data_IF_119540439853
#
_entry.id   IF_119540439853
#
_cell.length_a   1.000
_cell.length_b   1.000
_cell.length_c   1.000
_cell.angle_alpha   90.00
_cell.angle_beta   90.00
_cell.angle_gamma   90.00
#
_symmetry.space_group_name_H-M   'P 1'
#
loop_
_entity.id
_entity.type
_entity.pdbx_description
1 polymer ?
#
# COMPACT_ATOMS: atom_id res chain seq x y z
N UNK A 1 -0.97 0.67 45.61
CA UNK A 1 -2.81 0.93 45.14
C UNK A 1 -2.70 1.55 43.83
N UNK A 2 -2.24 2.65 43.57
CA UNK A 2 -2.47 3.52 41.87
C UNK A 2 -1.96 2.97 40.91
N UNK A 3 -1.27 1.35 40.71
CA UNK A 3 -1.38 0.47 39.47
C UNK A 3 -2.46 0.22 39.18
N UNK A 4 -2.84 -0.53 40.64
CA UNK A 4 -3.95 -1.52 40.14
C UNK A 4 -5.53 -0.96 39.91
N UNK A 5 -5.61 0.63 40.27
CA UNK A 5 -6.57 1.29 39.97
C UNK A 5 -6.26 2.04 38.20
N UNK A 6 -5.52 2.21 38.06
CA UNK A 6 -4.93 2.66 36.85
C UNK A 6 -5.85 1.80 35.53
N UNK A 7 -5.46 -0.02 36.21
CA UNK A 7 -5.25 -0.97 35.70
C UNK A 7 -6.68 -1.39 34.91
N UNK A 8 -7.59 -1.16 36.18
CA UNK A 8 -9.31 -1.94 36.30
C UNK A 8 -9.84 -0.14 35.52
N UNK A 9 -9.61 1.21 35.87
CA UNK A 9 -9.88 2.32 34.55
C UNK A 9 -9.62 2.03 33.35
N UNK A 10 -8.49 1.51 33.26
CA UNK A 10 -8.27 1.12 31.63
C UNK A 10 -8.91 -0.03 31.34
N UNK A 11 -9.29 -1.41 31.76
CA UNK A 11 -10.20 -2.54 31.34
C UNK A 11 -11.45 -1.94 31.17
N UNK A 12 -11.97 -1.18 32.06
CA UNK A 12 -13.55 -0.39 32.13
C UNK A 12 -14.10 0.42 31.15
N UNK A 13 -12.98 0.81 30.53
CA UNK A 13 -12.48 2.56 29.97
C UNK A 13 -12.62 1.40 28.09
N UNK A 14 -12.27 0.32 28.53
CA UNK A 14 -12.34 -0.58 27.40
C UNK A 14 -13.71 -1.17 26.69
N UNK A 15 -14.17 -1.93 28.36
CA UNK A 15 -15.43 -2.18 27.75
C UNK A 15 -16.64 -1.30 27.91
N UNK A 16 -15.81 -0.35 27.98
CA UNK A 16 -16.97 0.70 27.99
C UNK A 16 -17.08 1.09 26.33
N UNK A 17 -16.34 1.48 25.75
CA UNK A 17 -15.96 1.79 23.99
C UNK A 17 -16.20 0.47 23.45
N UNK A 18 -16.18 -0.69 23.81
CA UNK A 18 -16.66 -2.00 23.36
C UNK A 18 -18.24 -1.73 23.18
N UNK A 19 -19.14 -1.73 24.56
CA UNK A 19 -20.36 -1.68 24.52
C UNK A 19 -20.83 -0.64 23.91
N UNK A 20 -20.44 1.01 23.88
CA UNK A 20 -20.40 1.73 22.88
C UNK A 20 -20.93 1.22 21.00
N UNK A 21 -19.66 0.68 21.27
CA UNK A 21 -19.44 -0.03 19.62
C UNK A 21 -20.27 -0.82 19.59
N UNK A 22 -20.67 -1.86 20.27
CA UNK A 22 -21.89 -2.98 20.27
C UNK A 22 -23.29 -1.87 19.96
N UNK A 23 -23.33 -1.00 20.20
CA UNK A 23 -24.77 -0.30 20.72
C UNK A 23 -24.86 0.79 19.48
N UNK A 24 -23.59 1.28 18.75
CA UNK A 24 -23.67 2.20 17.49
C UNK A 24 -23.49 1.08 16.00
N UNK A 25 -23.24 0.01 16.16
CA UNK A 25 -23.10 -1.45 15.80
C UNK A 25 -24.55 -1.64 15.41
N UNK A 26 -25.39 -1.95 16.24
CA UNK A 26 -26.44 -2.12 16.03
C UNK A 26 -27.28 -1.16 15.71
N UNK A 27 -27.15 0.31 15.12
CA UNK A 27 -27.84 0.72 14.12
C UNK A 27 -27.67 1.40 13.08
N UNK A 28 -26.76 0.29 12.46
CA UNK A 28 -26.26 -0.07 10.75
C UNK A 28 -27.21 -1.04 10.87
N UNK A 29 -27.44 -0.79 9.39
CA UNK A 29 -28.25 -1.89 8.79
C UNK A 29 -27.40 -3.03 8.03
N UNK A 30 -27.50 -4.29 8.06
CA UNK A 30 -27.06 -5.68 7.69
C UNK A 30 -26.48 -5.36 6.38
N UNK A 31 -26.60 -4.38 5.18
CA UNK A 31 -26.43 -4.15 4.27
C UNK A 31 -25.76 -2.94 3.98
N UNK A 32 -25.39 -2.07 4.90
CA UNK A 32 -24.41 -1.28 5.11
C UNK A 32 -23.02 -1.96 5.11
N UNK A 33 -22.43 -2.77 6.06
CA UNK A 33 -21.71 -3.80 6.00
C UNK A 33 -21.35 -3.60 5.13
N UNK A 34 -21.92 -4.74 4.28
CA UNK A 34 -21.16 -5.38 3.12
C UNK A 34 -21.19 -4.05 2.15
N UNK A 35 -21.43 -3.22 1.99
CA UNK A 35 -21.56 -2.27 1.21
C UNK A 35 -20.12 -1.50 1.98
N UNK A 36 -20.29 -1.48 2.59
CA UNK A 36 -18.91 -0.79 3.74
C UNK A 36 -17.33 -1.84 3.24
N UNK A 37 -17.86 -3.07 3.18
CA UNK A 37 -17.02 -4.16 3.29
C UNK A 37 -16.14 -4.05 2.00
N UNK A 38 -17.15 -3.98 0.30
CA UNK A 38 -17.18 -3.92 -0.83
C UNK A 38 -16.15 -2.67 -0.74
N UNK A 39 -16.61 -1.09 -0.44
CA UNK A 39 -15.52 -0.62 -0.77
C UNK A 39 -14.24 0.22 0.18
N UNK A 40 -14.07 -0.76 1.35
CA UNK A 40 -12.56 -0.48 1.70
C UNK A 40 -11.88 -1.53 1.30
N UNK A 41 -12.50 -3.16 1.10
CA UNK A 41 -11.31 -4.30 0.84
C UNK A 41 -11.20 -4.23 -1.09
N UNK A 42 -12.16 -3.91 -2.20
CA UNK A 42 -12.08 -3.41 -2.96
C UNK A 42 -12.07 -2.36 -3.57
N UNK A 43 -12.58 -1.08 -3.55
CA UNK A 43 -13.23 0.22 -4.41
C UNK A 43 -11.27 0.55 -3.58
N UNK A 44 -11.34 0.97 -2.37
CA UNK A 44 -9.67 1.42 -1.99
C UNK A 44 -8.86 1.04 -2.07
N UNK A 45 -8.42 0.10 -2.41
CA UNK A 45 -6.98 -0.57 -3.01
C UNK A 45 -6.36 -0.09 -4.34
N UNK A 46 -8.04 -0.22 -5.22
CA UNK A 46 -7.88 -0.06 -6.38
C UNK A 46 -7.66 1.28 -6.81
N UNK A 47 -8.39 2.17 -6.09
CA UNK A 47 -8.10 3.58 -6.29
C UNK A 47 -7.08 4.23 -5.63
N UNK A 48 -6.35 3.99 -4.48
CA UNK A 48 -5.12 4.13 -3.85
C UNK A 48 -4.51 3.83 -5.11
N UNK A 49 -4.15 2.40 -5.67
CA UNK A 49 -3.09 2.48 -6.43
C UNK A 49 -3.34 2.49 -7.88
N UNK A 50 -4.41 3.28 -8.42
CA UNK A 50 -4.69 3.90 -9.53
C UNK A 50 -3.82 5.57 -9.41
N UNK A 51 -4.26 5.64 -8.04
CA UNK A 51 -3.75 7.41 -7.85
C UNK A 51 -2.20 7.67 -8.00
N UNK A 52 -1.58 6.63 -7.70
CA UNK A 52 -0.33 6.31 -6.99
C UNK A 52 0.54 6.09 -8.60
N UNK A 53 -0.75 4.87 -9.25
CA UNK A 53 0.27 4.64 -10.74
C UNK A 53 0.16 6.11 -12.02
N UNK A 54 -0.66 6.70 -11.63
CA UNK A 54 -0.73 8.26 -12.32
C UNK A 54 0.20 9.10 -11.89
N UNK A 55 0.80 8.88 -10.71
CA UNK A 55 1.65 9.64 -10.23
C UNK A 55 3.35 9.12 -10.33
N UNK A 56 3.45 7.52 -10.47
CA UNK A 56 4.48 6.99 -10.91
C UNK A 56 4.82 7.01 -12.52
N UNK A 57 3.70 7.04 -13.17
CA UNK A 57 3.89 7.64 -14.72
C UNK A 57 4.47 8.93 -14.86
N UNK A 58 3.92 9.58 -14.50
CA UNK A 58 4.28 11.33 -14.24
C UNK A 58 6.09 11.14 -13.99
N UNK A 59 6.29 10.61 -12.82
CA UNK A 59 8.01 10.84 -12.17
C UNK A 59 8.42 10.07 -13.55
N UNK A 60 8.10 8.76 -13.99
CA UNK A 60 9.01 8.00 -14.85
C UNK A 60 9.29 8.45 -16.40
N UNK A 61 8.51 9.38 -16.74
CA UNK A 61 8.04 9.69 -18.15
C UNK A 61 9.16 10.89 -17.62
N UNK A 62 8.94 11.88 -16.82
CA UNK A 62 10.02 13.06 -16.31
C UNK A 62 11.71 12.64 -16.06
N UNK A 63 11.98 11.14 -15.60
CA UNK A 63 13.20 10.44 -15.39
C UNK A 63 13.98 9.90 -17.15
N UNK A 64 12.83 9.95 -17.68
CA UNK A 64 13.32 9.70 -19.34
C UNK A 64 13.77 10.91 -20.51
N UNK A 65 12.85 11.86 -20.02
CA UNK A 65 12.57 12.89 -20.62
C UNK A 65 13.51 13.91 -20.48
N UNK A 66 14.23 13.86 -19.23
CA UNK A 66 15.54 14.43 -18.36
C UNK A 66 16.71 14.11 -18.77
N UNK A 67 16.89 12.80 -17.70
CA UNK A 67 18.31 12.06 -17.69
C UNK A 67 18.44 10.99 -18.73
N UNK A 68 17.10 10.88 -19.82
CA UNK A 68 17.25 10.05 -21.14
C UNK A 68 16.92 8.52 -20.62
N UNK A 69 16.77 7.50 -21.78
CA UNK A 69 16.06 6.17 -21.18
C UNK A 69 17.09 5.18 -20.65
N UNK A 70 18.28 5.32 -20.78
CA UNK A 70 19.45 4.69 -19.59
C UNK A 70 18.86 5.27 -18.02
N UNK A 71 17.96 6.01 -17.84
CA UNK A 71 18.19 6.37 -16.67
C UNK A 71 17.71 5.43 -15.65
N UNK A 72 16.54 4.72 -16.59
CA UNK A 72 15.04 3.88 -16.09
C UNK A 72 16.09 2.53 -15.41
N UNK A 73 17.01 2.03 -15.87
CA UNK A 73 17.96 1.18 -14.97
C UNK A 73 19.25 1.78 -14.53
N UNK A 74 19.41 2.89 -14.19
CA UNK A 74 20.28 3.34 -13.63
C UNK A 74 19.92 3.82 -12.32
N UNK A 75 18.85 4.75 -12.10
CA UNK A 75 17.82 5.30 -11.27
C UNK A 75 17.01 4.30 -10.71
N UNK A 76 16.14 3.93 -11.77
CA UNK A 76 14.88 3.05 -11.36
C UNK A 76 15.12 2.16 -11.22
N UNK A 77 16.18 1.12 -12.05
CA UNK A 77 16.56 -0.07 -11.77
C UNK A 77 16.03 -1.13 -10.44
N UNK A 78 16.50 -0.20 -9.32
CA UNK A 78 15.68 -0.90 -8.02
C UNK A 78 14.42 -0.66 -7.99
N UNK A 79 13.27 0.12 -7.79
CA UNK A 79 11.98 0.23 -8.14
C UNK A 79 11.46 -1.06 -8.98
N UNK A 80 12.30 -0.98 -10.42
CA UNK A 80 11.71 -2.13 -11.38
C UNK A 80 11.95 -3.48 -10.70
N UNK A 81 12.98 -3.61 -9.81
CA UNK A 81 13.40 -5.13 -9.35
C UNK A 81 12.58 -5.20 -7.96
N UNK A 82 11.90 -4.29 -7.26
CA UNK A 82 10.91 -4.45 -6.04
C UNK A 82 9.64 -4.56 -6.82
N UNK A 83 9.17 -3.99 -7.67
CA UNK A 83 7.87 -4.02 -8.62
C UNK A 83 7.58 -5.80 -9.29
N UNK A 84 8.63 -5.99 -9.72
CA UNK A 84 8.92 -7.22 -10.38
C UNK A 84 8.51 -8.51 -9.35
N UNK A 85 9.67 -8.23 -8.46
CA UNK A 85 9.69 -8.92 -7.00
C UNK A 85 7.98 -8.92 -6.57
N UNK A 86 7.45 -8.06 -6.26
CA UNK A 86 6.23 -7.90 -5.61
C UNK A 86 5.14 -8.75 -6.91
N UNK A 87 5.31 -8.92 -8.07
CA UNK A 87 4.37 -9.93 -8.63
C UNK A 87 4.77 -10.81 -8.33
N UNK A 88 6.18 -11.67 -8.43
CA UNK A 88 6.34 -13.18 -8.32
C UNK A 88 6.32 -13.55 -6.88
N UNK A 89 6.05 -12.50 -5.98
CA UNK A 89 5.93 -12.99 -4.33
C UNK A 89 4.37 -13.30 -4.51
N UNK A 90 3.45 -12.43 -4.42
CA UNK A 90 2.14 -13.27 -4.98
C UNK A 90 1.51 -13.79 -5.60
N UNK A 91 2.37 -14.06 -6.55
CA UNK A 91 2.06 -15.15 -7.69
C UNK A 91 2.15 -16.57 -6.93
N UNK A 92 3.15 -16.43 -6.64
CA UNK A 92 4.11 -17.85 -5.61
C UNK A 92 2.75 -17.52 -4.02
N UNK A 93 2.31 -16.95 -3.42
CA UNK A 93 1.39 -16.50 -2.50
C UNK A 93 0.12 -17.44 -2.59
N UNK A 94 -0.70 -17.22 -4.24
CA UNK A 94 -1.96 -17.42 -4.85
C UNK A 94 -1.62 -18.91 -5.74
N UNK A 95 -0.60 -19.41 -5.49
CA UNK A 95 -0.11 -20.92 -5.70
C UNK A 95 -0.14 -20.56 -7.70
N UNK A 96 0.42 -19.10 -8.14
CA UNK A 96 0.63 -19.44 -9.46
C UNK A 96 1.62 -19.90 -10.10
N UNK A 97 2.23 -20.57 -10.99
CA UNK A 97 2.68 -21.45 -11.56
C UNK A 97 3.98 -20.30 -12.60
N UNK A 98 4.89 -19.34 -11.82
CA UNK A 98 5.86 -18.13 -12.52
C UNK A 98 6.89 -19.22 -12.61
N UNK A 99 6.43 -18.95 -14.90
CA UNK A 99 7.17 -19.27 -15.51
C UNK A 99 8.44 -18.62 -16.09
N UNK A 100 7.97 -17.46 -16.02
CA UNK A 100 9.52 -16.30 -16.07
C UNK A 100 9.44 -15.22 -15.26
N UNK A 101 11.33 -15.18 -14.79
CA UNK A 101 10.95 -14.03 -13.78
C UNK A 101 12.35 -13.04 -14.12
N UNK A 102 11.89 -11.93 -14.54
CA UNK A 102 13.28 -10.90 -15.23
C UNK A 102 13.21 -9.96 -14.47
N UNK A 103 13.82 -9.45 -13.21
CA UNK A 103 13.40 -8.64 -12.33
C UNK A 103 13.96 -7.27 -13.08
N UNK A 104 14.99 -7.36 -13.90
CA UNK A 104 15.73 -5.78 -14.81
C UNK A 104 15.77 -6.02 -16.13
N UNK A 105 15.61 -5.75 -17.09
CA UNK A 105 16.29 -5.68 -18.46
C UNK A 105 17.45 -4.69 -19.04
N UNK A 106 18.25 -5.23 -18.97
CA UNK A 106 19.95 -4.37 -19.69
C UNK A 106 19.51 -4.37 -21.20
N UNK A 107 18.99 -5.10 -21.59
CA UNK A 107 18.34 -4.76 -23.23
C UNK A 107 17.17 -4.17 -23.60
N UNK A 108 16.46 -3.72 -22.90
CA UNK A 108 15.34 -3.06 -22.56
C UNK A 108 15.54 -2.40 -23.88
N UNK A 109 16.40 -1.61 -24.51
CA UNK A 109 16.40 -0.86 -25.87
C UNK A 109 16.15 -1.68 -26.97
N UNK A 110 16.36 -3.14 -26.59
CA UNK A 110 15.38 -3.94 -27.84
C UNK A 110 14.44 -4.60 -28.04
N UNK A 111 14.26 -4.70 -26.55
CA UNK A 111 12.87 -5.82 -25.77
C UNK A 111 11.53 -4.67 -25.27
N UNK A 112 11.66 -3.85 -25.18
CA UNK A 112 10.58 -2.74 -24.73
C UNK A 112 10.44 -2.82 -23.18
N UNK A 113 10.77 -3.98 -22.81
CA UNK A 113 10.15 -3.99 -21.41
C UNK A 113 11.44 -3.48 -20.38
N UNK A 114 11.44 -3.07 -19.16
CA UNK A 114 12.71 -2.84 -18.31
C UNK A 114 12.47 -4.18 -17.29
N UNK A 115 11.60 -5.24 -16.70
CA UNK A 115 11.01 -6.51 -16.31
C UNK A 115 10.40 -6.88 -16.64
N UNK A 116 9.72 -8.25 -16.40
CA UNK A 116 8.79 -9.09 -16.58
C UNK A 116 8.82 -10.28 -15.70
N UNK A 117 7.35 -10.55 -15.06
CA UNK A 117 7.34 -11.70 -14.37
C UNK A 117 6.00 -12.50 -15.65
N UNK A 118 6.25 -13.68 -15.67
CA UNK A 118 5.28 -14.51 -16.31
C UNK A 118 4.89 -15.44 -15.51
N UNK A 119 3.11 -15.39 -15.55
CA UNK A 119 2.71 -16.60 -14.38
C UNK A 119 1.45 -17.35 -15.31
N UNK A 120 1.07 -18.58 -15.04
CA UNK A 120 0.27 -18.98 -15.43
C UNK A 120 -0.59 -19.52 -13.85
N UNK A 121 -2.00 -19.68 -14.46
CA UNK A 121 -3.27 -20.17 -13.41
C UNK A 121 -4.06 -21.19 -13.63
N UNK A 122 -4.25 -21.64 -13.05
CA UNK A 122 -6.11 -22.98 -13.87
C UNK A 122 -7.07 -21.50 -12.96
N UNK A 123 -7.78 -21.62 -14.63
CA UNK A 123 -8.91 -20.61 -14.45
C UNK A 123 -10.38 -21.26 -13.57
N UNK A 124 -10.58 -22.34 -13.17
CA UNK A 124 -11.18 -23.25 -12.47
C UNK A 124 -10.75 -22.91 -10.94
N UNK A 125 -9.85 -22.73 -10.51
CA UNK A 125 -9.67 -22.42 -9.22
C UNK A 125 -9.87 -21.01 -8.51
N UNK A 126 -10.96 -21.05 -7.72
CA UNK A 126 -11.25 -19.20 -6.87
C UNK A 126 -10.33 -18.53 -6.88
N UNK A 127 -9.39 -19.29 -5.60
CA UNK A 127 -8.04 -18.85 -5.01
C UNK A 127 -6.97 -18.49 -5.76
N UNK A 128 -6.81 -18.78 -6.96
CA UNK A 128 -5.85 -18.50 -8.03
C UNK A 128 -6.47 -17.20 -8.94
N UNK A 129 -7.97 -17.53 -9.26
CA UNK A 129 -8.25 -16.12 -9.77
C UNK A 129 -8.90 -15.38 -9.17
N UNK A 130 -8.70 -15.07 -7.54
CA UNK A 130 -9.01 -13.62 -6.75
C UNK A 130 -7.71 -13.22 -6.54
N UNK A 131 -6.59 -14.66 -6.54
CA UNK A 131 -5.27 -14.02 -6.74
C UNK A 131 -4.61 -12.79 -7.54
N UNK A 132 -5.24 -12.81 -8.91
CA UNK A 132 -5.32 -11.99 -9.91
C UNK A 132 -5.34 -10.29 -9.28
N UNK A 133 -6.22 -10.46 -8.59
CA UNK A 133 -6.57 -9.34 -7.96
C UNK A 133 -5.44 -8.49 -7.22
N UNK A 134 -5.07 -9.02 -6.52
CA UNK A 134 -3.68 -9.09 -5.63
C UNK A 134 -2.49 -8.58 -6.14
N UNK A 135 -2.02 -9.60 -7.46
CA UNK A 135 -0.82 -9.51 -8.01
C UNK A 135 -0.88 -8.40 -8.71
N UNK A 136 -1.89 -7.73 -9.40
CA UNK A 136 -1.76 -6.97 -9.97
C UNK A 136 -1.39 -5.62 -9.14
N UNK A 137 -2.13 -5.32 -7.89
CA UNK A 137 -1.51 -4.89 -6.94
C UNK A 137 -0.04 -4.98 -6.13
N UNK A 138 0.21 -5.91 -6.59
CA UNK A 138 1.65 -5.68 -5.56
C UNK A 138 2.30 -4.99 -5.90
N UNK A 139 3.09 -4.56 -6.90
CA UNK A 139 3.99 -3.40 -6.91
C UNK A 139 3.53 -2.39 -5.97
N UNK A 140 2.48 -2.12 -6.00
CA UNK A 140 1.74 -0.42 -5.12
C UNK A 140 2.00 -1.33 -3.71
N UNK A 141 2.05 -2.46 -3.07
CA UNK A 141 2.34 -2.93 -1.84
C UNK A 141 3.85 -3.10 -1.39
N UNK A 142 4.28 -3.43 -2.10
CA UNK A 142 5.55 -4.01 -2.36
C UNK A 142 6.42 -2.91 -1.85
N UNK A 143 6.57 -2.00 -3.14
CA UNK A 143 7.03 -0.36 -2.98
C UNK A 143 7.12 0.27 -1.86
N UNK A 144 5.73 0.57 -1.66
CA UNK A 144 5.56 0.78 -0.18
C UNK A 144 5.81 0.41 0.92
N UNK A 145 5.62 -0.62 1.19
CA UNK A 145 6.30 -1.74 2.24
C UNK A 145 7.77 -1.53 1.99
N UNK A 146 8.84 -1.43 0.98
CA UNK A 146 9.88 -1.46 0.77
C UNK A 146 10.25 0.42 1.57
N UNK A 147 9.82 1.16 0.86
CA UNK A 147 10.21 2.58 1.81
C UNK A 147 10.22 2.41 2.98
N UNK A 148 8.77 2.33 3.84
CA UNK A 148 8.44 1.73 5.04
C UNK A 148 9.98 1.01 5.59
N UNK A 149 10.09 0.11 5.16
CA UNK A 149 11.02 -0.51 5.88
C UNK A 149 12.44 -0.08 5.72
N UNK A 150 12.77 0.77 4.82
CA UNK A 150 13.68 1.76 4.56
C UNK A 150 13.87 2.93 5.38
N UNK A 151 12.75 3.88 5.99
CA UNK A 151 12.55 4.60 6.99
C UNK A 151 12.30 3.43 7.95
N UNK A 152 12.20 2.84 8.57
CA UNK A 152 12.53 2.77 10.02
C UNK A 152 14.00 1.82 10.24
N UNK A 153 14.40 1.41 9.40
CA UNK A 153 16.08 0.81 9.31
C UNK A 153 16.56 2.02 9.26
N UNK A 154 16.79 3.13 8.68
CA UNK A 154 18.05 3.97 7.80
C UNK A 154 17.57 5.17 8.96
N UNK A 155 16.31 5.41 9.35
CA UNK A 155 16.23 7.01 9.88
C UNK A 155 15.88 6.26 11.62
N UNK A 156 15.68 5.17 12.03
CA UNK A 156 15.44 5.33 13.24
C UNK A 156 13.82 5.42 13.56
N UNK A 157 13.11 5.70 12.55
CA UNK A 157 11.30 5.73 12.76
C UNK A 157 10.55 4.95 12.52
N UNK A 158 9.93 4.37 14.01
CA UNK A 158 8.60 3.56 13.95
C UNK A 158 7.51 5.00 13.29
N UNK A 159 6.34 4.47 12.04
CA UNK A 159 5.50 4.92 12.22
C UNK A 159 4.54 3.98 12.67
N UNK A 160 4.05 4.61 13.62
CA UNK A 160 3.13 3.49 14.97
C UNK A 160 1.76 3.16 14.28
N UNK A 161 1.30 2.49 13.38
CA UNK A 161 0.36 2.21 13.38
C UNK A 161 -1.15 2.14 13.63
N UNK A 162 -0.52 2.08 15.08
CA UNK A 162 -1.90 1.71 16.11
C UNK A 162 -2.38 3.10 16.55
N UNK A 163 -1.61 3.88 16.17
CA UNK A 163 -2.18 5.49 16.56
C UNK A 163 -3.01 5.81 15.79
N UNK A 164 -3.12 5.13 14.84
CA UNK A 164 -4.01 5.39 13.49
C UNK A 164 -5.77 4.77 13.64
N UNK A 165 -5.45 3.29 14.10
CA UNK A 165 -6.10 2.28 14.41
C UNK A 165 -7.35 2.56 15.56
N UNK A 166 -6.87 3.53 16.65
CA UNK A 166 -7.63 3.82 17.58
C UNK A 166 -8.30 4.86 17.37
N UNK A 167 -8.51 5.56 16.48
CA UNK A 167 -9.81 6.84 16.23
C UNK A 167 -10.84 6.26 15.69
N UNK A 168 -11.50 6.32 16.61
CA UNK A 168 -13.15 6.30 16.52
C UNK A 168 -13.78 7.57 15.31
N UNK A 169 -14.61 6.73 14.54
CA UNK A 169 -15.90 7.83 13.83
C UNK A 169 -15.38 8.54 12.68
N UNK A 170 -16.21 8.42 12.02
CA UNK A 170 -16.17 8.76 10.36
C UNK A 170 -15.14 10.11 9.72
N UNK A 171 -14.37 9.65 8.47
CA UNK A 171 -13.23 10.17 8.01
C UNK A 171 -13.98 11.50 7.41
N UNK A 172 -13.64 12.58 8.49
CA UNK A 172 -13.56 14.33 8.29
C UNK A 172 -12.29 15.02 7.88
N UNK A 173 -12.81 15.32 6.97
CA UNK A 173 -11.45 16.03 6.06
C UNK A 173 -10.50 16.69 6.78
N UNK A 174 -10.75 17.05 8.44
CA UNK A 174 -9.74 17.32 9.53
C UNK A 174 -8.84 16.11 10.21
N UNK A 175 -9.61 14.43 9.98
CA UNK A 175 -8.77 13.60 9.99
C UNK A 175 -7.41 13.42 8.95
N UNK A 176 -8.16 13.43 7.57
CA UNK A 176 -6.62 13.38 6.61
C UNK A 176 -5.65 14.63 6.75
N UNK A 177 -6.00 15.43 7.33
CA UNK A 177 -5.16 16.32 7.69
C UNK A 177 -4.06 15.97 8.98
N UNK A 178 -4.75 15.04 9.70
CA UNK A 178 -4.20 14.59 11.11
C UNK A 178 -3.17 13.70 10.70
N UNK A 179 -3.23 12.76 9.73
CA UNK A 179 -3.21 11.68 8.96
C UNK A 179 -1.95 12.25 8.54
N UNK A 180 -2.09 13.29 7.23
CA UNK A 180 -1.07 13.86 6.60
C UNK A 180 0.03 14.75 7.46
N UNK A 181 0.08 15.30 8.52
CA UNK A 181 0.80 15.77 9.67
C UNK A 181 1.13 14.71 10.65
N UNK A 182 0.91 13.48 10.77
CA UNK A 182 2.04 12.78 11.18
C UNK A 182 3.08 12.03 10.42
N UNK A 183 2.64 11.97 9.23
CA UNK A 183 3.15 11.07 8.31
C UNK A 183 4.35 12.36 7.68
N UNK A 184 4.04 13.58 7.51
CA UNK A 184 5.02 14.55 7.33
C UNK A 184 6.12 14.77 8.54
N UNK A 185 5.26 14.94 9.92
CA UNK A 185 5.99 14.86 11.65
C UNK A 185 6.70 13.79 11.26
N UNK A 186 6.39 12.46 10.62
CA UNK A 186 7.36 11.10 11.17
C UNK A 186 8.60 11.10 10.20
N UNK A 187 8.57 11.92 8.71
CA UNK A 187 9.30 12.14 8.07
C UNK A 187 10.48 12.84 8.53
N UNK A 188 9.60 14.33 9.27
CA UNK A 188 10.60 15.88 9.52
C UNK A 188 11.90 14.82 10.86
N UNK A 189 11.22 14.09 11.40
CA UNK A 189 11.71 13.43 12.58
C UNK A 189 12.53 12.21 12.60
N UNK A 190 12.21 11.62 11.32
CA UNK A 190 12.88 10.50 10.97
C UNK A 190 14.28 11.24 10.58
N UNK A 191 14.05 12.34 9.52
CA UNK A 191 15.72 12.92 9.13
C UNK A 191 16.22 14.04 10.40
N UNK A 192 15.71 14.77 11.26
CA UNK A 192 16.48 15.05 12.63
C UNK A 192 17.43 13.92 13.19
N UNK A 193 16.76 12.84 13.57
CA UNK A 193 17.66 11.54 14.46
C UNK A 193 18.19 10.99 13.80
N UNK A 194 18.48 10.97 12.22
CA UNK A 194 19.52 10.20 11.78
C UNK A 194 20.71 10.73 11.11
N UNK A 195 21.96 9.56 11.61
CA UNK A 195 23.04 10.06 11.09
C UNK A 195 22.71 10.89 9.02
N UNK A 196 23.98 12.09 9.05
CA UNK A 196 23.70 12.21 7.42
C UNK A 196 23.72 11.65 6.24
N UNK A 197 25.19 10.54 6.81
CA UNK A 197 25.29 9.45 6.20
C UNK A 197 24.00 8.63 5.66
N UNK A 198 22.93 8.14 6.78
CA UNK A 198 21.95 7.15 6.67
C UNK A 198 20.44 7.64 5.81
N UNK A 199 20.64 9.17 6.09
CA UNK A 199 19.36 10.29 5.15
C UNK A 199 20.12 9.98 3.88
N UNK A 200 21.01 10.48 3.15
CA UNK A 200 21.94 10.48 1.93
C UNK A 200 21.44 8.64 1.14
N UNK A 201 21.70 7.72 2.21
CA UNK A 201 21.56 6.39 1.90
C UNK A 201 20.11 6.49 1.35
N UNK A 202 19.00 6.56 2.54
CA UNK A 202 17.09 6.49 2.47
C UNK A 202 17.28 7.17 1.45
N UNK A 203 17.28 8.85 0.84
CA UNK A 203 17.06 9.31 0.09
C UNK A 203 17.01 8.98 -1.50
N UNK A 204 18.52 8.64 -1.92
CA UNK A 204 18.67 7.71 -2.75
C UNK A 204 17.80 6.56 -3.31
N UNK A 205 17.86 5.49 -1.75
CA UNK A 205 17.29 4.29 -2.16
C UNK A 205 15.57 4.46 -2.41
N UNK A 206 15.00 5.70 -1.60
CA UNK A 206 13.54 6.12 -1.78
C UNK A 206 13.31 6.62 -3.38
N UNK A 207 14.02 7.65 -3.93
CA UNK A 207 14.10 8.06 -4.71
C UNK A 207 14.07 6.98 -6.47
N UNK A 208 15.18 5.91 -6.03
CA UNK A 208 15.64 4.88 -6.90
C UNK A 208 14.20 3.42 -6.86
N UNK A 209 13.33 3.73 -5.78
CA UNK A 209 12.08 3.04 -5.75
C UNK A 209 10.76 3.96 -6.51
N UNK A 210 11.16 5.18 -5.69
CA UNK A 210 9.82 5.49 -6.55
C UNK A 210 9.47 6.37 -7.53
N UNK A 211 10.31 6.54 -8.49
CA UNK A 211 11.02 6.89 -9.87
C UNK A 211 10.24 5.72 -10.64
N UNK A 212 10.38 4.83 -10.42
CA UNK A 212 9.92 3.78 -11.75
C UNK A 212 8.94 2.71 -11.04
N UNK A 213 8.96 2.36 -9.71
CA UNK A 213 8.72 1.18 -9.21
C UNK A 213 7.14 1.47 -8.66
N UNK A 214 6.66 2.62 -8.69
CA UNK A 214 4.83 2.73 -8.42
C UNK A 214 4.21 3.01 -10.59
N UNK A 215 5.12 2.60 -11.21
CA UNK A 215 4.65 2.69 -12.38
C UNK A 215 3.90 1.60 -12.93
N UNK A 216 2.75 1.50 -12.53
CA UNK A 216 1.70 -0.34 -12.87
C UNK A 216 1.34 0.20 -14.37
N UNK A 217 1.74 -0.82 -14.75
CA UNK A 217 1.11 -0.99 -16.33
C UNK A 217 -0.46 -1.11 -16.65
N UNK A 218 -0.81 -1.17 -18.09
CA UNK A 218 -1.69 -1.85 -18.16
C UNK A 218 -2.30 -3.33 -18.21
N UNK A 219 -0.95 -4.22 -18.17
CA UNK A 219 -1.55 -5.41 -17.70
C UNK A 219 -1.35 -5.86 -16.86
N UNK A 220 -0.75 -4.65 -15.46
CA UNK A 220 -1.25 -4.82 -14.24
C UNK A 220 -2.56 -4.91 -13.80
N UNK A 221 -3.38 -3.61 -14.14
CA UNK A 221 -5.04 -3.21 -13.99
C UNK A 221 -5.85 -4.39 -14.85
N UNK A 222 -5.17 -5.21 -16.34
CA UNK A 222 -5.68 -5.87 -16.74
C UNK A 222 -5.92 -7.23 -16.16
N UNK A 223 -4.55 -7.61 -14.90
CA UNK A 223 -4.41 -8.39 -13.66
C UNK A 223 -5.23 -8.45 -12.80
N UNK A 224 -5.28 -7.45 -12.42
CA UNK A 224 -6.48 -7.00 -11.41
C UNK A 224 -8.40 -7.41 -11.75
N UNK A 225 -8.24 -6.74 -12.98
CA UNK A 225 -9.61 -6.78 -13.56
C UNK A 225 -10.18 -8.24 -13.56
N UNK A 226 -9.01 -9.22 -14.01
CA UNK A 226 -9.69 -10.66 -13.98
C UNK A 226 -9.84 -11.30 -12.37
N UNK A 227 -9.34 -10.30 -12.16
CA UNK A 227 -9.60 -10.89 -9.90
C UNK A 227 -10.67 -10.75 -9.44
N UNK A 228 -11.25 -9.14 -9.59
CA UNK A 228 -12.21 -8.55 -9.29
C UNK A 228 -13.09 -8.92 -8.90
N UNK A 229 -14.22 -9.90 -9.52
CA UNK A 229 -15.11 -10.21 -9.68
C UNK A 229 -15.20 -11.87 -8.46
N UNK A 230 -13.80 -12.49 -8.57
CA UNK A 230 -13.60 -13.32 -7.71
C UNK A 230 -13.24 -13.08 -6.47
N UNK A 231 -12.75 -11.78 -6.32
CA UNK A 231 -12.47 -10.83 -4.91
C UNK A 231 -13.79 -10.39 -4.51
N UNK A 232 -14.83 -10.00 -5.02
CA UNK A 232 -16.16 -9.71 -4.74
C UNK A 232 -17.01 -10.16 -4.65
N UNK A 233 -16.79 -11.85 -4.87
CA UNK A 233 -17.35 -13.18 -3.92
C UNK A 233 -17.36 -13.32 -2.87
N UNK A 234 -15.91 -13.82 -2.78
CA UNK A 234 -15.11 -14.19 -1.11
C UNK A 234 -15.64 -12.37 -0.36
N UNK A 235 -15.37 -11.31 -0.67
CA UNK A 235 -15.58 -10.05 -0.15
C UNK A 235 -17.16 -11.00 1.03
N UNK A 236 -18.24 -10.94 -0.40
CA UNK A 236 -19.53 -10.83 0.43
C UNK A 236 -19.89 -12.22 0.96
N UNK A 237 -19.07 -13.51 0.59
CA UNK A 237 -19.43 -14.48 1.61
C UNK A 237 -18.88 -14.29 2.86
N UNK A 238 -17.82 -13.67 2.75
CA UNK A 238 -17.21 -13.13 4.45
C UNK A 238 -18.09 -12.28 4.96
N UNK A 239 -18.32 -11.08 4.20
CA UNK A 239 -19.36 -10.42 4.99
C UNK A 239 -20.63 -10.84 5.41
N UNK A 240 -21.45 -12.06 5.06
CA UNK A 240 -22.94 -12.88 5.59
C UNK A 240 -22.06 -13.45 6.50
N UNK A 241 -20.98 -14.40 6.59
CA UNK A 241 -20.12 -15.17 7.51
C UNK A 241 -20.00 -14.07 8.96
N UNK A 242 -19.34 -13.09 8.50
CA UNK A 242 -19.63 -12.00 9.69
C UNK A 242 -20.56 -11.86 10.54
N UNK A 243 -21.74 -11.37 9.75
CA UNK A 243 -23.08 -11.26 10.10
C UNK A 243 -23.70 -12.60 10.78
N UNK A 244 -23.30 -13.75 10.36
CA UNK A 244 -24.39 -14.97 10.78
C UNK A 244 -23.55 -15.62 12.75
N UNK A 245 -22.00 -15.11 12.45
CA UNK A 245 -21.28 -15.27 13.77
C UNK A 245 -21.18 -14.60 14.47
N UNK A 246 -22.02 -13.27 14.23
CA UNK A 246 -21.79 -12.12 15.11
C UNK A 246 -20.22 -11.19 15.24
N UNK A 247 -19.47 -11.57 14.14
CA UNK A 247 -18.30 -10.47 14.37
C UNK A 247 -18.19 -9.06 13.50
N UNK A 248 -19.13 -8.91 13.64
CA UNK A 248 -19.48 -7.49 13.40
C UNK A 248 -18.26 -6.43 13.82
N UNK A 249 -17.85 -6.71 15.38
CA UNK A 249 -16.95 -5.77 16.11
C UNK A 249 -15.85 -5.73 15.64
N UNK A 250 -15.21 -6.98 15.59
CA UNK A 250 -13.92 -7.01 15.18
C UNK A 250 -13.65 -7.18 13.59
N UNK A 251 -14.23 -6.96 12.97
CA UNK A 251 -14.65 -6.92 11.24
C UNK A 251 -14.65 -5.57 11.13
N UNK A 252 -15.62 -4.47 11.78
CA UNK A 252 -15.17 -2.99 11.38
C UNK A 252 -13.28 -2.72 11.93
N UNK A 253 -13.09 -3.01 13.11
CA UNK A 253 -11.65 -2.94 13.58
C UNK A 253 -10.69 -3.14 12.59
N UNK A 254 -10.81 -4.29 12.26
CA UNK A 254 -9.79 -4.97 10.76
C UNK A 254 -10.13 -3.97 9.23
N UNK A 255 -11.29 -3.52 9.26
CA UNK A 255 -11.75 -2.53 8.07
C UNK A 255 -11.03 -1.16 8.22
N UNK A 256 -11.33 -0.39 9.06
CA UNK A 256 -10.77 1.00 10.03
C UNK A 256 -9.28 1.04 9.26
N UNK A 257 -8.50 -0.39 9.88
CA UNK A 257 -6.79 -0.41 9.96
C UNK A 257 -6.52 -0.70 8.41
N UNK A 258 -7.19 -1.81 8.05
CA UNK A 258 -7.00 -1.58 6.44
C UNK A 258 -7.07 -0.31 5.68
N UNK A 259 -8.23 0.28 5.73
CA UNK A 259 -8.41 1.48 5.30
C UNK A 259 -6.94 2.88 5.30
N UNK A 260 -6.87 2.90 7.21
CA UNK A 260 -6.14 3.96 7.01
C UNK A 260 -4.95 3.27 7.16
N UNK A 261 -4.56 2.19 6.43
CA UNK A 261 -3.23 1.38 5.49
C UNK A 261 -3.10 1.70 4.46
N UNK A 262 -3.97 1.71 4.31
CA UNK A 262 -4.28 2.12 2.25
C UNK A 262 -4.02 3.60 2.18
N UNK A 263 -4.31 4.51 2.92
CA UNK A 263 -4.55 5.62 2.48
C UNK A 263 -3.04 6.04 3.35
N UNK A 264 -2.54 5.98 4.31
CA UNK A 264 -1.11 5.88 4.57
C UNK A 264 0.06 5.28 3.51
N UNK A 265 -0.02 4.59 2.67
CA UNK A 265 0.63 4.02 1.74
C UNK A 265 0.52 4.90 0.77
N UNK A 266 -0.94 5.45 0.76
CA UNK A 266 -1.00 6.32 -0.78
C UNK A 266 -0.34 7.49 -0.45
N UNK A 267 -0.29 8.25 0.73
CA UNK A 267 0.22 9.52 1.15
C UNK A 267 1.75 8.98 0.75
N UNK A 268 2.48 8.06 1.85
CA UNK A 268 3.62 7.91 1.54
C UNK A 268 4.36 7.77 0.25
N UNK A 269 3.19 7.31 -0.70
CA UNK A 269 4.27 6.93 -2.20
C UNK A 269 4.10 8.67 -2.78
N UNK A 270 3.03 9.34 -2.71
CA UNK A 270 2.99 10.70 -3.01
C UNK A 270 3.85 11.33 -2.95
N UNK A 271 4.00 11.47 -1.21
CA UNK A 271 5.31 12.29 -0.76
C UNK A 271 6.81 11.64 -1.43
N UNK A 272 7.00 10.54 -1.64
CA UNK A 272 8.57 9.99 -2.19
C UNK A 272 8.19 10.36 -3.94
N UNK A 273 7.16 10.19 -4.87
CA UNK A 273 7.34 10.02 -5.88
C UNK A 273 7.50 11.58 -6.03
N UNK A 274 6.76 12.79 -5.22
CA UNK A 274 7.24 14.47 -5.66
C UNK A 274 8.66 14.54 -5.17
N UNK A 275 9.42 13.88 -3.99
CA UNK A 275 10.22 14.28 -4.16
C UNK A 275 11.32 13.67 -5.18
N UNK A 276 11.14 12.23 -5.60
CA UNK A 276 12.03 11.81 -6.79
C UNK A 276 11.61 12.90 -7.84
N UNK A 277 10.48 13.22 -8.36
CA UNK A 277 10.53 14.13 -9.25
C UNK A 277 11.73 15.69 -9.11
N UNK A 278 11.27 16.05 -7.75
CA UNK A 278 11.95 17.74 -7.39
C UNK A 278 13.65 16.76 -7.83
N UNK A 279 13.90 15.97 -7.10
CA UNK A 279 15.31 15.75 -7.56
C UNK A 279 15.71 15.37 -8.76
N UNK A 280 15.04 14.68 -9.75
CA UNK A 280 15.14 14.74 -11.09
C UNK A 280 15.20 15.99 -11.72
N UNK A 281 14.70 16.70 -11.14
CA UNK A 281 14.33 17.67 -11.99
C UNK A 281 15.71 18.86 -12.17
N UNK A 282 16.30 18.67 -10.33
CA UNK A 282 17.56 18.98 -9.94
C UNK A 282 19.08 18.88 -11.06
N UNK A 283 18.75 17.16 -11.01
CA UNK A 283 19.57 16.99 -11.71
C UNK A 283 20.05 17.09 -13.38
N UNK A 284 18.60 17.35 -14.16
CA UNK A 284 18.72 17.97 -15.36
C UNK A 284 19.22 19.05 -15.70
N UNK A 285 19.20 19.86 -14.51
CA UNK A 285 19.87 21.40 -14.71
C UNK A 285 21.44 21.32 -14.54
N UNK A 286 22.15 20.22 -14.13
CA UNK A 286 23.64 20.02 -14.07
C UNK A 286 24.07 19.59 -15.27
#
# INVERSE_FOLDING_TARGET
MDILLNHIWYTNSIEKNLKDRDFMVNGNSNWELIVEMLLVFVLTPYLTARVVSWAGHISKKMLVEDLGPNSQLAVGGLGVAIHELGHAAFAFLFHHKVTHVQLLNFHYAATGNLGSVEHSWNQKSIYQRLGNFFIGLAPFYTCSMAIFLLQKFLLGNSLEFTKYINQNSSLNLSEFGNVFNQITNSFITGLTNASWIFIIIYLILAVMIASTGYDLSREDFQTVNQGILSWIVVVIVVAVLTLLFNFQVPMTVFMNGFFVLSIIFLMQAILYVVISILLIGILSFL
#
